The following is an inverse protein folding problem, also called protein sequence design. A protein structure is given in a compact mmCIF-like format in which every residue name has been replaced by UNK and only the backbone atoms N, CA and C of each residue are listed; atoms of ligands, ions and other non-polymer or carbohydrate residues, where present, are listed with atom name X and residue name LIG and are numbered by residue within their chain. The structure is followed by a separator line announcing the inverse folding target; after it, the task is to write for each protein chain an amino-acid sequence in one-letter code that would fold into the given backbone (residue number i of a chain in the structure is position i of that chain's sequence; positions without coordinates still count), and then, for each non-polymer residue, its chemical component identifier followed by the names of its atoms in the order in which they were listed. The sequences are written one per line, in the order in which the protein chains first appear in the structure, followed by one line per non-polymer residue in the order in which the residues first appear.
data_IF_702611267477
#
_entry.id   IF_702611267477
#
_cell.length_a   1.000
_cell.length_b   1.000
_cell.length_c   1.000
_cell.angle_alpha   90.00
_cell.angle_beta   90.00
_cell.angle_gamma   90.00
#
_symmetry.space_group_name_H-M   'P 1'
#
loop_
_entity.id
_entity.type
_entity.pdbx_description
1 polymer ?
#
# COMPACT_ATOMS: atom_id res chain seq x y z
N UNK A 1 34.92 -20.32 21.53
CA UNK A 1 34.07 -19.41 20.37
C UNK A 1 33.36 -18.18 20.92
N UNK A 2 33.89 -17.07 20.25
CA UNK A 2 33.29 -16.31 21.05
C UNK A 2 31.51 -15.28 20.47
N UNK A 3 30.78 -15.72 21.03
CA UNK A 3 29.48 -15.53 20.61
C UNK A 3 29.26 -14.50 20.23
N UNK A 4 29.25 -13.69 18.96
CA UNK A 4 29.12 -12.74 18.38
C UNK A 4 27.80 -12.09 19.00
N UNK A 5 27.61 -11.01 19.62
CA UNK A 5 26.81 -10.46 20.39
C UNK A 5 25.60 -9.56 19.02
N UNK A 6 25.00 -10.45 18.34
CA UNK A 6 24.02 -9.67 17.54
C UNK A 6 23.19 -8.93 17.96
N UNK A 7 23.42 -7.35 17.43
CA UNK A 7 23.47 -6.39 17.78
C UNK A 7 21.54 -6.25 18.32
N UNK A 8 21.51 -5.95 19.92
CA UNK A 8 20.37 -6.56 20.34
C UNK A 8 19.40 -5.57 19.95
N UNK A 9 17.89 -6.13 19.20
CA UNK A 9 16.97 -5.90 18.78
C UNK A 9 17.48 -5.93 16.92
N UNK A 10 18.16 -6.92 16.65
CA UNK A 10 18.30 -6.95 15.11
C UNK A 10 17.07 -7.83 14.96
N UNK A 11 16.33 -7.42 13.57
CA UNK A 11 15.47 -8.10 12.81
C UNK A 11 15.37 -8.30 11.69
N UNK A 12 15.99 -10.08 11.25
CA UNK A 12 15.87 -9.90 9.42
C UNK A 12 14.71 -9.98 8.94
N UNK A 13 14.50 -10.18 7.83
CA UNK A 13 13.22 -10.15 7.17
C UNK A 13 12.58 -11.63 7.36
N UNK A 14 13.20 -12.45 7.60
CA UNK A 14 12.84 -14.07 7.73
C UNK A 14 12.23 -14.24 9.33
N UNK A 15 12.75 -13.40 9.94
CA UNK A 15 12.03 -13.24 11.34
C UNK A 15 10.72 -12.33 10.97
N UNK A 16 10.84 -11.15 10.66
CA UNK A 16 9.48 -10.36 10.32
C UNK A 16 8.15 -10.98 9.65
N UNK A 17 8.75 -11.72 8.42
CA UNK A 17 7.93 -12.77 7.64
C UNK A 17 6.97 -13.79 8.52
N UNK A 18 7.78 -14.14 9.36
CA UNK A 18 7.39 -15.58 10.51
C UNK A 18 6.47 -14.71 11.46
N UNK A 19 6.86 -13.72 11.94
CA UNK A 19 6.03 -12.84 12.89
C UNK A 19 4.58 -12.67 12.19
N UNK A 20 5.00 -12.29 11.47
CA UNK A 20 3.53 -11.50 10.57
C UNK A 20 2.81 -12.72 10.38
N UNK A 21 3.14 -13.75 9.71
CA UNK A 21 2.26 -14.83 9.39
C UNK A 21 1.39 -15.54 10.69
N UNK A 22 2.45 -15.33 11.62
CA UNK A 22 1.69 -16.30 12.76
C UNK A 22 0.32 -15.38 13.42
N UNK A 23 0.86 -14.09 13.26
CA UNK A 23 -0.31 -12.84 13.94
C UNK A 23 -1.14 -13.15 12.92
N UNK A 24 -0.89 -13.69 11.80
CA UNK A 24 -2.11 -13.67 10.51
C UNK A 24 -3.13 -14.92 11.52
N UNK A 25 -2.18 -16.20 10.95
CA UNK A 25 -2.64 -17.14 12.14
C UNK A 25 -3.49 -17.06 13.25
N UNK A 26 -2.93 -16.55 14.00
CA UNK A 26 -4.04 -15.75 15.56
C UNK A 26 -5.26 -15.42 15.40
N UNK A 27 -4.98 -14.48 14.50
CA UNK A 27 -5.96 -13.21 13.93
C UNK A 27 -7.22 -14.29 13.40
N UNK A 28 -6.79 -14.87 12.03
CA UNK A 28 -7.78 -16.09 11.75
C UNK A 28 -9.10 -16.81 12.68
N UNK A 29 -7.78 -17.40 13.77
CA UNK A 29 -8.23 -18.43 14.53
C UNK A 29 -9.27 -17.61 15.81
N UNK A 30 -8.97 -16.45 16.08
CA UNK A 30 -9.70 -15.87 17.48
C UNK A 30 -10.93 -15.06 16.78
N UNK A 31 -11.12 -15.10 15.04
CA UNK A 31 -12.24 -14.93 14.27
C UNK A 31 -12.21 -13.10 14.64
N UNK A 32 -13.26 -12.37 13.59
CA UNK A 32 -13.16 -10.92 13.46
C UNK A 32 -13.81 -9.66 14.90
N UNK A 33 -14.15 -10.97 16.20
CA UNK A 33 -14.50 -10.59 17.26
C UNK A 33 -13.22 -10.19 18.13
N UNK A 34 -11.78 -10.13 18.15
CA UNK A 34 -10.63 -9.79 18.69
C UNK A 34 -10.09 -9.40 18.08
N UNK A 35 -10.13 -7.51 17.47
CA UNK A 35 -9.07 -6.69 17.16
C UNK A 35 -7.62 -6.76 18.32
N UNK A 36 -8.14 -7.08 19.33
CA UNK A 36 -6.77 -6.52 20.71
C UNK A 36 -6.11 -8.10 20.32
N UNK A 37 -4.98 -7.64 19.64
CA UNK A 37 -3.80 -8.83 20.28
C UNK A 37 -3.27 -8.88 22.09
N UNK A 38 -3.91 -9.32 22.61
CA UNK A 38 -2.94 -9.47 24.12
C UNK A 38 -1.72 -10.18 24.66
N UNK A 39 -1.44 -9.98 25.82
CA UNK A 39 -0.12 -10.04 26.03
C UNK A 39 -0.10 -11.65 25.79
N UNK A 40 -0.71 -12.57 25.86
CA UNK A 40 -0.84 -14.15 25.53
C UNK A 40 -0.71 -14.23 24.37
N UNK A 41 -1.05 -13.65 23.47
CA UNK A 41 -1.05 -13.89 22.55
C UNK A 41 0.30 -13.52 21.57
N UNK A 42 0.80 -12.68 22.17
CA UNK A 42 2.54 -12.26 22.09
C UNK A 42 3.72 -13.59 22.39
N UNK A 43 3.04 -14.39 23.89
CA UNK A 43 3.72 -14.99 24.30
C UNK A 43 3.45 -16.70 23.56
N UNK A 44 2.20 -16.75 22.55
CA UNK A 44 2.03 -18.12 21.97
C UNK A 44 3.35 -17.84 20.95
N UNK A 45 2.90 -16.70 20.28
CA UNK A 45 3.62 -16.23 18.93
C UNK A 45 4.83 -16.20 19.15
N UNK A 46 5.79 -15.82 20.12
CA UNK A 46 7.25 -16.35 20.51
C UNK A 46 7.31 -17.62 20.65
N UNK A 47 6.85 -18.74 21.02
CA UNK A 47 7.02 -19.99 21.70
C UNK A 47 6.63 -20.74 20.47
N UNK A 48 5.94 -20.30 19.36
CA UNK A 48 6.08 -20.86 17.98
C UNK A 48 7.13 -20.61 17.05
N UNK A 49 7.20 -19.12 17.40
CA UNK A 49 8.89 -18.60 16.72
C UNK A 49 10.02 -19.29 17.06
N UNK A 50 9.97 -19.76 18.15
CA UNK A 50 10.95 -20.72 18.81
C UNK A 50 10.90 -21.61 17.77
N UNK A 51 9.59 -22.31 17.85
CA UNK A 51 9.60 -23.92 16.97
C UNK A 51 10.09 -23.48 15.89
N UNK A 52 9.80 -22.56 14.96
CA UNK A 52 10.29 -22.37 13.43
C UNK A 52 11.77 -21.79 13.65
N UNK A 53 12.70 -22.12 14.73
CA UNK A 53 14.23 -21.69 14.27
C UNK A 53 14.63 -20.08 14.59
N UNK A 54 13.88 -19.58 15.48
CA UNK A 54 13.88 -18.08 15.88
C UNK A 54 13.83 -17.80 17.29
N UNK A 55 14.72 -18.43 18.24
CA UNK A 55 15.10 -18.26 19.54
C UNK A 55 15.05 -16.78 20.40
N UNK A 56 15.00 -15.92 19.50
CA UNK A 56 16.05 -15.01 20.28
C UNK A 56 14.99 -13.44 20.66
N UNK A 57 13.89 -14.02 20.08
CA UNK A 57 12.88 -12.85 20.31
C UNK A 57 11.78 -13.39 21.24
N UNK A 58 11.95 -12.59 22.22
CA UNK A 58 10.85 -12.02 23.67
C UNK A 58 9.34 -11.73 22.92
N UNK A 59 8.40 -11.75 23.90
CA UNK A 59 6.92 -11.99 23.33
C UNK A 59 6.79 -10.34 23.42
N UNK A 60 8.07 -9.50 24.19
CA UNK A 60 7.31 -7.86 23.96
C UNK A 60 7.94 -7.28 23.15
N UNK A 61 9.59 -8.04 22.68
CA UNK A 61 9.94 -7.73 21.65
C UNK A 61 9.06 -7.99 20.14
N UNK A 62 8.22 -9.05 20.12
CA UNK A 62 7.55 -9.24 19.14
C UNK A 62 6.52 -8.12 19.16
N UNK A 63 5.78 -7.90 20.29
CA UNK A 63 4.78 -6.70 20.55
C UNK A 63 4.84 -5.49 20.13
N UNK A 64 6.54 -5.17 20.01
CA UNK A 64 6.97 -3.75 20.16
C UNK A 64 7.34 -3.34 18.53
N UNK A 65 7.54 -4.70 18.24
CA UNK A 65 7.99 -4.64 16.32
C UNK A 65 6.47 -4.96 15.50
N UNK A 66 5.02 -5.55 16.16
CA UNK A 66 4.20 -5.49 15.64
C UNK A 66 3.91 -4.37 15.39
N UNK A 67 3.55 -3.27 16.73
CA UNK A 67 3.05 -2.27 16.90
C UNK A 67 4.05 -0.75 16.10
N UNK A 68 5.17 -1.14 16.00
CA UNK A 68 5.98 -0.21 15.41
C UNK A 68 5.57 -0.36 14.05
N UNK A 69 5.47 -1.73 13.25
CA UNK A 69 4.85 -1.26 11.84
C UNK A 69 3.49 -0.97 11.62
N UNK A 70 2.44 -1.50 12.54
CA UNK A 70 1.39 -1.34 12.68
C UNK A 70 1.00 0.74 13.16
N UNK A 71 1.39 1.08 13.91
CA UNK A 71 1.64 2.54 13.88
C UNK A 71 2.39 3.13 12.56
N UNK A 72 3.21 3.19 12.09
CA UNK A 72 3.61 3.23 10.89
C UNK A 72 2.98 3.38 9.98
N UNK A 73 2.68 2.51 9.58
CA UNK A 73 1.37 2.30 8.63
C UNK A 73 0.34 3.67 8.67
N UNK A 74 0.08 3.96 10.05
CA UNK A 74 -1.49 4.30 10.39
C UNK A 74 -0.84 5.96 10.55
N UNK A 75 0.31 6.44 10.44
CA UNK A 75 1.23 7.39 10.19
C UNK A 75 0.82 7.86 9.07
N UNK A 76 1.28 6.55 8.10
CA UNK A 76 1.11 6.72 6.64
C UNK A 76 0.05 7.31 5.75
N UNK A 77 -0.87 6.53 6.45
CA UNK A 77 -2.22 6.57 6.02
C UNK A 77 -2.77 8.01 6.51
N UNK A 78 -2.43 8.70 7.50
CA UNK A 78 -2.93 10.12 7.91
C UNK A 78 -1.89 10.90 6.89
N UNK A 79 -1.34 10.50 6.18
CA UNK A 79 -0.56 11.88 5.41
C UNK A 79 1.08 11.74 5.59
N UNK A 80 1.02 11.00 6.65
CA UNK A 80 2.81 11.17 7.13
C UNK A 80 3.50 9.88 6.18
N UNK A 81 4.19 10.22 5.03
CA UNK A 81 4.94 9.65 3.98
C UNK A 81 6.38 9.13 4.53
N UNK A 82 6.85 9.63 5.38
CA UNK A 82 8.22 9.66 5.93
C UNK A 82 7.99 7.81 6.66
N UNK A 83 6.99 7.87 7.42
CA UNK A 83 6.30 6.74 8.67
C UNK A 83 6.89 5.07 7.91
N UNK A 84 6.57 5.50 6.61
CA UNK A 84 6.37 3.96 5.80
C UNK A 84 7.74 3.14 5.40
N UNK A 85 9.23 4.28 5.59
CA UNK A 85 9.96 4.27 5.13
C UNK A 85 10.67 3.14 6.95
N UNK A 86 9.94 2.53 7.54
CA UNK A 86 10.22 1.97 9.19
C UNK A 86 9.52 0.95 8.74
N UNK A 87 8.89 0.42 8.10
CA UNK A 87 8.11 -0.55 7.69
C UNK A 87 9.24 -1.13 6.10
N UNK A 88 9.76 -2.72 6.07
CA UNK A 88 10.50 -3.18 4.85
C UNK A 88 9.56 -3.10 3.77
N UNK A 89 9.57 -2.51 2.35
CA UNK A 89 8.51 -2.42 1.13
C UNK A 89 7.61 -3.91 1.24
N UNK A 90 8.08 -4.89 1.14
CA UNK A 90 7.66 -6.24 0.95
C UNK A 90 6.71 -6.63 1.65
N UNK A 91 6.64 -5.58 3.33
CA UNK A 91 5.64 -5.90 4.69
C UNK A 91 4.54 -5.22 4.44
N UNK A 92 4.76 -3.80 3.63
CA UNK A 92 3.19 -3.02 3.43
C UNK A 92 2.42 -3.54 3.24
N UNK A 93 2.07 -4.10 2.45
CA UNK A 93 0.41 -4.60 2.06
C UNK A 93 0.43 -6.02 2.60
N UNK A 94 1.27 -6.24 3.55
CA UNK A 94 0.69 -7.12 4.65
C UNK A 94 -0.12 -6.60 5.71
N UNK A 95 0.56 -5.37 6.44
CA UNK A 95 0.28 -4.33 7.33
C UNK A 95 -1.07 -3.90 6.93
N UNK A 96 -1.15 -3.27 5.46
CA UNK A 96 -2.05 -2.63 4.89
C UNK A 96 -3.40 -4.13 5.60
N UNK A 97 -3.61 -4.96 4.84
CA UNK A 97 -4.36 -6.04 5.43
C UNK A 97 -5.07 -6.02 6.35
N UNK A 98 -3.65 -6.31 7.38
CA UNK A 98 -4.31 -5.94 8.90
C UNK A 98 -4.89 -5.34 9.73
N UNK A 99 -4.68 -3.68 8.65
CA UNK A 99 -5.36 -2.69 9.03
C UNK A 99 -6.60 -2.50 9.02
N UNK A 100 -6.58 -2.49 7.47
CA UNK A 100 -8.21 -2.21 6.87
C UNK A 100 -8.85 -3.32 6.64
N UNK A 101 -8.71 -4.22 7.04
CA UNK A 101 -9.55 -5.63 7.64
C UNK A 101 -10.02 -5.54 8.77
N UNK A 102 -9.53 -4.60 9.70
CA UNK A 102 -9.89 -4.74 11.05
C UNK A 102 -11.00 -2.91 11.07
N UNK A 103 -10.59 -2.04 10.14
CA UNK A 103 -11.28 -0.94 9.76
C UNK A 103 -12.81 -1.13 9.52
N UNK A 104 -13.32 -1.72 9.01
CA UNK A 104 -14.24 -2.46 7.88
C UNK A 104 -15.55 -2.94 9.36
N UNK A 105 -14.69 -3.33 10.47
CA UNK A 105 -15.43 -3.51 11.50
C UNK A 105 -15.82 -2.76 12.75
N UNK A 106 -15.02 -2.07 12.39
CA UNK A 106 -15.24 -0.99 14.23
C UNK A 106 -15.71 0.29 13.48
N UNK A 107 -16.05 0.63 12.38
CA UNK A 107 -16.90 2.25 12.20
C UNK A 107 -18.29 2.34 12.26
N UNK A 108 -18.92 1.13 12.24
CA UNK A 108 -20.12 1.08 11.61
C UNK A 108 -21.15 1.76 13.21
N UNK A 109 -20.95 1.68 14.15
CA UNK A 109 -21.54 1.88 15.61
C UNK A 109 -20.75 3.16 16.38
N UNK A 110 -20.46 4.36 16.10
CA UNK A 110 -20.31 5.99 16.89
C UNK A 110 -20.11 6.55 16.04
N UNK A 111 -21.47 7.89 15.85
CA UNK A 111 -21.46 8.99 16.05
C UNK A 111 -22.16 9.61 15.10
N UNK A 112 -23.66 9.84 16.04
CA UNK A 112 -24.99 10.56 16.09
C UNK A 112 -24.12 12.06 15.94
N UNK A 113 -24.00 13.15 15.34
CA UNK A 113 -24.80 14.19 15.28
C UNK A 113 -24.35 14.74 13.92
N UNK A 114 -25.57 15.62 13.30
CA UNK A 114 -26.28 16.84 12.19
C UNK A 114 -25.04 17.71 11.63
N UNK A 115 -25.05 17.39 10.12
CA UNK A 115 -25.22 18.73 9.58
C UNK A 115 -25.05 17.86 7.96
N UNK A 116 -26.49 17.49 7.21
CA UNK A 116 -27.07 18.85 6.64
C UNK A 116 -27.22 18.47 5.39
N UNK A 117 -28.38 18.26 4.79
CA UNK A 117 -29.04 18.44 3.44
C UNK A 117 -28.48 17.30 2.47
N UNK A 118 -30.15 16.16 2.18
CA UNK A 118 -30.35 14.98 1.32
C UNK A 118 -30.37 16.10 -0.35
N UNK A 119 -30.78 14.91 -1.38
CA UNK A 119 -30.80 13.70 -1.72
C UNK A 119 -30.13 12.73 -2.71
N UNK A 120 -30.28 11.94 -3.14
CA UNK A 120 -29.28 10.64 -3.78
C UNK A 120 -29.66 10.65 -5.22
N UNK A 121 -28.88 10.25 -6.03
CA UNK A 121 -29.11 9.74 -7.48
C UNK A 121 -29.23 8.70 -7.74
N UNK A 122 -30.37 7.85 -8.02
CA UNK A 122 -30.97 6.80 -8.28
C UNK A 122 -29.73 5.99 -9.06
N UNK A 123 -30.24 5.17 -8.90
CA UNK A 123 -29.59 3.55 -9.75
C UNK A 123 -29.30 4.07 -11.49
N UNK A 124 -28.50 3.42 -11.48
CA UNK A 124 -27.67 3.03 -13.29
C UNK A 124 -28.41 1.83 -12.95
N UNK A 125 -29.50 1.22 -14.37
CA UNK A 125 -29.52 -0.22 -14.37
C UNK A 125 -29.04 -0.30 -16.03
N UNK A 126 -28.55 -0.94 -15.97
CA UNK A 126 -28.25 -1.64 -17.35
C UNK A 126 -29.91 -1.88 -18.48
N UNK A 127 -29.30 -1.42 -19.55
CA UNK A 127 -30.18 -2.10 -21.08
C UNK A 127 -28.66 -2.02 -22.41
N UNK A 128 -27.94 -3.20 -22.40
CA UNK A 128 -27.79 -2.82 -23.97
C UNK A 128 -28.72 -3.15 -24.84
N UNK A 129 -27.58 -2.73 -26.00
CA UNK A 129 -28.57 -3.71 -27.71
C UNK A 129 -29.56 -2.69 -27.75
N UNK A 130 -29.40 -1.89 -29.15
CA UNK A 130 -29.56 -2.56 -30.33
C UNK A 130 -28.73 -1.52 -31.61
N UNK A 131 -28.77 -2.48 -32.85
CA UNK A 131 -27.28 -2.33 -33.25
C UNK A 131 -28.04 -1.54 -34.72
N UNK A 132 -27.22 -0.86 -35.59
CA UNK A 132 -27.27 -0.70 -36.87
C UNK A 132 -28.19 -0.04 -37.78
N UNK A 133 -27.48 0.43 -39.08
CA UNK A 133 -28.37 1.46 -39.78
C UNK A 133 -27.88 3.01 -39.49
N UNK A 134 -26.83 3.65 -40.14
CA UNK A 134 -26.85 4.01 -41.79
C UNK A 134 -25.38 4.32 -41.89
N UNK A 135 -24.84 3.87 -43.57
CA UNK A 135 -23.99 4.39 -43.85
C UNK A 135 -24.62 5.41 -44.91
N UNK A 136 -23.92 6.85 -45.00
CA UNK A 136 -24.20 7.67 -46.12
C UNK A 136 -22.24 8.26 -46.12
N UNK A 137 -22.17 8.07 -47.26
CA UNK A 137 -21.20 8.93 -48.04
C UNK A 137 -21.64 9.71 -48.27
N UNK A 138 -20.71 11.00 -48.06
CA UNK A 138 -21.03 12.25 -49.32
C UNK A 138 -19.82 13.33 -49.23
N UNK A 139 -18.99 12.83 -49.73
CA UNK A 139 -18.16 14.04 -50.66
C UNK A 139 -17.06 15.18 -50.15
N UNK A 140 -15.82 15.10 -50.32
CA UNK A 140 -15.02 16.44 -50.31
C UNK A 140 -15.57 17.20 -51.28
N UNK A 141 -15.39 18.70 -50.55
CA UNK A 141 -14.69 19.84 -51.24
C UNK A 141 -15.08 21.06 -50.08
N UNK A 142 -13.92 21.96 -50.24
CA UNK A 142 -13.30 22.79 -49.76
C UNK A 142 -13.41 24.20 -48.69
N UNK A 143 -12.43 24.29 -47.85
CA UNK A 143 -12.45 26.06 -47.27
C UNK A 143 -13.83 25.84 -46.22
N UNK A 144 -13.28 25.45 -44.80
CA UNK A 144 -14.01 26.45 -43.77
C UNK A 144 -12.98 26.81 -43.05
N UNK A 145 -13.39 28.14 -42.27
CA UNK A 145 -12.09 28.51 -41.58
C UNK A 145 -12.16 28.15 -40.41
N UNK A 146 -10.30 28.09 -39.58
CA UNK A 146 -10.43 27.62 -38.50
C UNK A 146 -10.99 27.79 -37.57
N UNK A 147 -12.28 27.18 -36.66
CA UNK A 147 -13.05 27.26 -35.81
C UNK A 147 -12.17 27.51 -34.22
N UNK A 148 -11.68 28.76 -33.62
CA UNK A 148 -10.98 28.47 -32.76
C UNK A 148 -11.45 27.37 -31.63
N UNK A 149 -10.46 26.73 -31.62
CA UNK A 149 -10.84 25.76 -30.58
C UNK A 149 -11.21 26.40 -29.42
N UNK A 150 -12.61 25.69 -28.96
CA UNK A 150 -13.76 25.82 -28.31
C UNK A 150 -12.82 26.11 -26.72
N UNK A 151 -12.99 27.12 -26.01
CA UNK A 151 -12.40 27.39 -24.92
C UNK A 151 -12.72 25.85 -23.87
N UNK A 152 -13.51 25.01 -23.73
CA UNK A 152 -13.13 23.78 -22.93
C UNK A 152 -12.08 22.96 -23.64
N UNK A 153 -12.13 22.97 -25.40
CA UNK A 153 -10.94 22.41 -26.14
C UNK A 153 -9.61 22.88 -25.59
N UNK A 154 -9.50 23.78 -26.03
CA UNK A 154 -7.99 24.66 -24.81
C UNK A 154 -7.83 24.25 -23.76
N UNK A 155 -8.57 23.71 -22.81
CA UNK A 155 -8.42 23.69 -21.29
C UNK A 155 -8.60 21.70 -21.31
N UNK A 156 -9.22 21.21 -22.23
CA UNK A 156 -8.83 20.01 -22.37
C UNK A 156 -7.43 19.61 -22.34
N UNK A 157 -7.10 20.27 -23.64
CA UNK A 157 -5.38 19.99 -24.15
C UNK A 157 -4.07 20.46 -23.09
N UNK A 158 -4.86 21.39 -22.09
CA UNK A 158 -4.34 21.89 -21.81
C UNK A 158 -3.98 20.50 -20.35
N UNK A 159 -4.96 20.35 -20.03
CA UNK A 159 -5.05 19.22 -18.62
C UNK A 159 -4.59 17.99 -19.76
N UNK A 160 -4.37 17.26 -20.62
CA UNK A 160 -3.53 16.61 -21.24
C UNK A 160 -2.63 16.88 -21.05
N UNK A 161 -1.54 17.90 -21.38
CA UNK A 161 -0.65 18.33 -21.87
C UNK A 161 0.41 18.00 -20.10
N UNK A 162 -0.41 19.00 -19.27
CA UNK A 162 -0.09 18.68 -17.50
C UNK A 162 0.07 16.93 -17.69
N UNK A 163 -0.82 16.32 -17.68
CA UNK A 163 -0.86 14.93 -17.50
C UNK A 163 0.09 14.06 -17.83
N UNK A 164 0.62 14.99 -19.38
CA UNK A 164 1.80 14.19 -20.43
C UNK A 164 3.22 14.38 -19.72
N UNK A 165 3.53 15.43 -18.96
CA UNK A 165 4.61 16.19 -18.41
C UNK A 165 5.02 15.47 -17.11
N UNK A 166 3.81 15.40 -16.16
CA UNK A 166 3.80 14.69 -15.09
C UNK A 166 4.26 12.82 -14.81
N UNK A 167 3.51 12.50 -16.29
CA UNK A 167 3.71 11.38 -16.62
C UNK A 167 5.33 10.69 -17.07
N UNK A 168 5.46 11.89 -17.50
CA UNK A 168 7.29 11.89 -18.22
C UNK A 168 8.27 11.99 -17.12
N UNK A 169 8.06 12.96 -16.04
CA UNK A 169 8.83 13.50 -14.97
C UNK A 169 9.19 12.23 -13.90
N UNK A 170 7.49 10.79 -14.07
CA UNK A 170 7.19 10.41 -12.92
C UNK A 170 7.91 8.90 -13.62
N UNK A 171 8.37 8.59 -14.78
CA UNK A 171 8.81 7.80 -15.95
C UNK A 171 10.26 7.51 -15.06
N UNK A 172 10.96 8.98 -15.39
CA UNK A 172 12.26 9.30 -15.00
C UNK A 172 13.14 9.59 -13.69
N UNK A 173 11.91 9.62 -12.95
CA UNK A 173 11.55 9.00 -11.38
C UNK A 173 12.26 7.88 -11.24
N UNK A 174 10.99 6.90 -12.11
CA UNK A 174 11.33 5.58 -11.42
C UNK A 174 12.64 4.66 -12.22
N UNK A 175 13.23 5.26 -13.64
CA UNK A 175 14.52 4.98 -13.87
C UNK A 175 15.88 5.39 -13.05
N UNK A 176 15.49 6.21 -12.57
CA UNK A 176 16.69 7.31 -11.16
C UNK A 176 17.14 6.34 -10.26
N UNK A 177 15.51 5.46 -9.74
CA UNK A 177 15.57 4.89 -8.51
C UNK A 177 15.95 3.95 -9.26
N UNK A 178 15.71 3.00 -10.04
CA UNK A 178 16.33 1.53 -10.42
C UNK A 178 18.04 1.80 -10.26
N UNK A 179 18.45 2.65 -11.35
CA UNK A 179 19.81 3.16 -11.30
C UNK A 179 20.37 3.23 -10.02
N UNK A 180 19.86 3.87 -9.02
CA UNK A 180 20.21 4.12 -7.71
C UNK A 180 20.53 2.30 -6.77
N UNK A 181 19.49 1.56 -7.16
CA UNK A 181 19.23 0.62 -6.45
C UNK A 181 20.70 -1.02 -6.97
N UNK A 182 20.74 -0.17 -8.02
CA UNK A 182 21.34 -1.42 -8.79
C UNK A 182 22.94 -1.09 -8.60
N UNK A 183 23.30 0.35 -8.14
CA UNK A 183 24.24 0.67 -7.85
C UNK A 183 24.41 0.68 -6.06
N UNK A 184 23.86 0.09 -5.40
CA UNK A 184 23.18 -0.02 -4.17
C UNK A 184 23.69 -1.80 -3.99
N UNK A 185 22.82 -2.01 -5.32
CA UNK A 185 23.47 -3.63 -4.79
C UNK A 185 25.18 -4.10 -5.26
N UNK A 186 25.44 -3.16 -6.59
CA UNK A 186 26.78 -3.53 -6.93
C UNK A 186 27.90 -2.97 -5.26
N UNK A 187 27.48 -2.15 -4.64
CA UNK A 187 28.25 -1.73 -3.25
C UNK A 187 28.33 -2.67 -2.37
N UNK A 188 26.94 -3.59 -2.28
CA UNK A 188 26.98 -4.50 -1.20
C UNK A 188 27.90 -5.94 -1.99
N UNK A 189 27.75 -6.05 -3.09
CA UNK A 189 28.17 -7.18 -3.89
C UNK A 189 30.11 -7.27 -3.48
N UNK A 190 30.26 -6.20 -3.85
CA UNK A 190 31.71 -5.64 -3.94
C UNK A 190 32.65 -5.91 -2.34
N UNK A 191 31.59 -5.60 -1.24
CA UNK A 191 32.09 -5.81 -0.10
C UNK A 191 31.78 -6.99 0.63
N UNK A 192 31.09 -8.11 -0.13
CA UNK A 192 30.78 -9.11 0.78
C UNK A 192 31.70 -10.15 -0.34
N UNK A 193 32.55 -9.85 -1.54
CA UNK A 193 33.88 -10.96 -1.89
C UNK A 193 35.38 -10.49 -1.25
N UNK A 194 35.19 -9.55 -0.67
CA UNK A 194 36.21 -8.95 0.02
C UNK A 194 36.59 -10.04 1.12
N UNK A 195 35.50 -10.99 1.33
CA UNK A 195 36.58 -11.80 2.96
C UNK A 195 36.07 -13.10 2.58
#
# INVERSE_FOLDING_TARGET
MKSEKLKRNFWISAEIECMLNLIKEVNNSQGALSTSTTQYTFIQIASQMKKRGFPNKSPTQIRRKWFQMKSAYLCYKKGNLDRLFLIPEKFRNVIAQFVESGEKIGRSNLSTISTGTLPPAQQQQQQKQHQNHSKQEVKAFPDVPKEEASPMEKFLNQIRKNNKLVNAEFTKLEESLIIYEQKCQFIRDQNIIKF
#
